data_IF_686494838601
#
_entry.id   IF_686494838601
#
_cell.length_a   1.000
_cell.length_b   1.000
_cell.length_c   1.000
_cell.angle_alpha   90.00
_cell.angle_beta   90.00
_cell.angle_gamma   90.00
#
_symmetry.space_group_name_H-M   'P 1'
#
loop_
_entity.id
_entity.type
_entity.pdbx_description
1 polymer ?
#
# COMPACT_ATOMS: atom_id res chain seq x y z
N UNK A 1 19.54 -5.56 20.87
CA UNK A 1 20.61 -4.24 20.06
C UNK A 1 20.89 -2.97 20.86
N UNK A 2 22.15 -2.31 21.68
CA UNK A 2 22.03 -1.38 22.38
C UNK A 2 21.88 0.11 21.49
N UNK A 3 21.72 1.48 22.08
CA UNK A 3 21.46 2.21 21.09
C UNK A 3 22.91 2.75 20.73
N UNK A 4 24.06 2.73 20.94
CA UNK A 4 25.15 2.55 19.74
C UNK A 4 25.22 1.90 18.43
N UNK A 5 24.78 0.74 18.69
CA UNK A 5 24.74 -0.41 17.31
C UNK A 5 23.28 0.14 16.88
N UNK A 6 22.59 0.88 17.21
CA UNK A 6 20.89 1.65 16.36
C UNK A 6 21.51 2.56 15.33
N UNK A 7 22.65 3.52 16.29
CA UNK A 7 22.77 5.08 15.60
C UNK A 7 23.80 4.71 14.52
N UNK A 8 24.50 3.78 14.86
CA UNK A 8 25.54 2.75 13.79
C UNK A 8 24.85 2.59 12.68
N UNK A 9 24.00 1.53 12.59
CA UNK A 9 23.72 1.32 11.63
C UNK A 9 22.59 2.09 10.56
N UNK A 10 22.20 3.39 11.52
CA UNK A 10 21.19 4.31 10.36
C UNK A 10 22.17 5.22 9.79
N UNK A 11 23.98 5.91 10.41
CA UNK A 11 24.48 6.14 9.90
C UNK A 11 24.83 5.03 8.67
N UNK A 12 25.57 4.31 8.69
CA UNK A 12 26.08 3.44 7.38
C UNK A 12 24.83 3.88 6.72
N UNK A 13 23.49 3.09 6.63
CA UNK A 13 22.33 3.16 5.66
C UNK A 13 22.32 4.65 5.37
N UNK A 14 22.30 5.98 6.00
CA UNK A 14 22.02 7.00 5.29
C UNK A 14 23.18 7.70 4.13
N UNK A 15 24.80 7.07 4.75
CA UNK A 15 26.21 7.03 3.67
C UNK A 15 25.90 6.69 2.61
N UNK A 16 25.26 4.89 2.52
CA UNK A 16 24.98 3.63 1.62
C UNK A 16 23.89 4.47 0.70
N UNK A 17 23.26 4.98 1.27
CA UNK A 17 22.00 5.71 0.31
C UNK A 17 22.22 6.62 0.13
N UNK A 18 23.43 7.94 0.09
CA UNK A 18 23.68 9.05 -0.60
C UNK A 18 24.75 8.73 -1.39
N UNK A 19 25.56 7.79 -0.85
CA UNK A 19 26.47 7.36 -2.19
C UNK A 19 26.10 6.74 -3.69
N UNK A 20 24.81 6.06 -3.36
CA UNK A 20 23.94 5.68 -4.72
C UNK A 20 22.98 6.72 -5.21
N UNK A 21 22.75 7.53 -4.57
CA UNK A 21 22.17 8.56 -5.23
C UNK A 21 23.36 9.76 -5.94
N UNK A 22 24.47 9.83 -5.22
CA UNK A 22 25.81 10.58 -5.66
C UNK A 22 26.04 9.76 -6.94
N UNK A 23 25.98 8.64 -7.24
CA UNK A 23 27.04 7.63 -7.96
C UNK A 23 26.00 7.75 -9.27
N UNK A 24 24.42 7.51 -8.55
CA UNK A 24 23.49 7.41 -9.79
C UNK A 24 23.24 9.30 -10.61
N UNK A 25 23.39 9.99 -10.23
CA UNK A 25 22.97 11.39 -10.60
C UNK A 25 24.46 11.69 -11.43
N UNK A 26 25.53 11.24 -11.04
CA UNK A 26 26.51 10.70 -11.86
C UNK A 26 26.84 9.68 -13.16
N UNK A 27 25.81 9.22 -13.53
CA UNK A 27 25.49 8.01 -14.44
C UNK A 27 26.47 6.80 -14.40
N UNK A 28 27.01 6.80 -13.01
CA UNK A 28 27.50 5.48 -12.26
C UNK A 28 26.98 3.94 -12.76
N UNK A 29 25.62 3.97 -12.28
CA UNK A 29 24.90 2.97 -12.09
C UNK A 29 23.88 2.79 -14.12
N UNK A 30 24.22 3.68 -14.79
CA UNK A 30 23.41 3.20 -15.80
C UNK A 30 23.58 2.26 -16.64
N UNK A 31 25.02 1.83 -16.56
CA UNK A 31 25.09 0.24 -17.16
C UNK A 31 24.26 -0.66 -16.47
N UNK A 32 23.85 -0.62 -15.06
CA UNK A 32 22.97 -1.78 -14.31
C UNK A 32 21.74 -1.30 -14.81
N UNK A 33 21.22 -0.51 -15.26
CA UNK A 33 19.94 -0.03 -15.55
C UNK A 33 19.87 -0.30 -16.92
N UNK A 34 20.53 -0.17 -17.81
CA UNK A 34 20.36 -0.97 -19.13
C UNK A 34 20.57 -2.28 -19.39
N UNK A 35 21.38 -3.25 -18.29
CA UNK A 35 21.20 -4.52 -18.96
C UNK A 35 20.40 -4.95 -17.50
N UNK A 36 19.41 -4.70 -16.63
CA UNK A 36 18.37 -5.18 -15.99
C UNK A 36 17.19 -5.93 -16.98
N UNK A 37 17.17 -7.20 -16.46
CA UNK A 37 15.94 -7.92 -17.12
C UNK A 37 15.23 -8.51 -15.73
N UNK A 38 14.06 -8.91 -16.14
CA UNK A 38 12.89 -9.19 -15.64
C UNK A 38 11.94 -8.30 -15.41
N UNK A 39 11.29 -8.51 -13.80
CA UNK A 39 10.35 -7.15 -13.73
C UNK A 39 9.89 -7.48 -12.27
N UNK A 40 9.46 -6.27 -11.61
CA UNK A 40 8.51 -5.83 -10.38
C UNK A 40 7.91 -5.23 -10.21
N UNK A 41 6.27 -5.88 -9.75
CA UNK A 41 5.37 -5.07 -9.15
C UNK A 41 5.64 -4.42 -7.90
N UNK A 42 5.39 -2.58 -8.22
CA UNK A 42 5.58 -1.98 -7.10
C UNK A 42 4.35 -1.60 -6.23
N UNK A 43 4.32 -1.14 -5.20
CA UNK A 43 3.23 -0.77 -4.25
C UNK A 43 3.41 0.52 -3.95
N UNK A 44 2.64 1.51 -4.11
CA UNK A 44 2.74 3.07 -3.06
C UNK A 44 1.33 2.92 -2.60
N UNK A 45 1.31 4.07 -1.57
CA UNK A 45 -0.32 3.67 -1.08
C UNK A 45 -0.57 5.32 -1.27
N UNK A 46 -0.64 6.37 -0.46
CA UNK A 46 -1.01 7.72 -0.56
C UNK A 46 0.29 8.69 -0.86
N UNK A 47 0.12 9.01 -1.92
CA UNK A 47 0.53 10.72 -2.09
C UNK A 47 0.07 11.91 -1.71
N UNK A 48 1.37 13.15 -0.68
CA UNK A 48 1.12 14.10 -0.31
C UNK A 48 1.84 14.96 -1.30
N UNK A 49 1.47 16.07 -0.78
CA UNK A 49 2.27 17.33 -1.14
C UNK A 49 3.53 17.76 -0.42
N UNK A 50 3.39 18.09 1.10
CA UNK A 50 4.27 17.75 2.01
C UNK A 50 4.11 16.57 3.37
N UNK A 51 5.62 16.68 3.82
CA UNK A 51 5.29 15.75 5.14
C UNK A 51 4.69 14.46 4.84
N UNK A 52 5.37 13.71 3.89
CA UNK A 52 4.78 12.14 4.14
C UNK A 52 4.81 10.85 5.30
N UNK A 53 5.63 11.71 6.38
CA UNK A 53 5.79 11.20 7.87
C UNK A 53 4.71 11.55 8.45
N UNK A 54 3.84 12.59 8.14
CA UNK A 54 2.82 12.86 9.55
C UNK A 54 1.80 12.07 9.84
N UNK A 55 1.07 11.31 9.13
CA UNK A 55 0.57 10.28 9.92
C UNK A 55 1.22 8.74 9.26
N UNK A 56 1.30 8.34 8.06
CA UNK A 56 1.12 7.02 8.20
C UNK A 56 2.87 6.92 7.49
N UNK A 57 3.64 6.08 7.84
CA UNK A 57 5.22 5.62 6.82
C UNK A 57 4.94 5.50 5.69
N UNK A 58 3.77 5.32 4.95
CA UNK A 58 3.79 4.47 3.48
C UNK A 58 3.32 5.58 2.59
N UNK A 59 3.44 7.15 2.88
CA UNK A 59 2.90 7.92 2.59
C UNK A 59 4.34 8.29 1.42
N UNK A 60 4.20 8.92 0.34
CA UNK A 60 5.20 9.74 -0.52
C UNK A 60 5.22 11.00 -1.28
N UNK A 61 5.69 11.96 -1.04
CA UNK A 61 5.74 13.41 -1.50
C UNK A 61 5.29 13.28 -3.34
N UNK A 62 4.83 13.94 -3.81
CA UNK A 62 3.97 14.24 -5.24
C UNK A 62 5.38 14.07 -6.29
N UNK A 63 6.36 15.03 -5.52
CA UNK A 63 7.57 15.12 -6.73
C UNK A 63 8.51 13.96 -6.34
N UNK A 64 8.61 13.37 -5.45
CA UNK A 64 9.59 12.41 -5.65
C UNK A 64 8.61 10.93 -6.47
N UNK A 65 7.07 10.63 -6.19
CA UNK A 65 6.72 10.31 -6.88
C UNK A 65 6.98 10.51 -8.63
N UNK A 66 6.91 11.80 -8.74
CA UNK A 66 6.86 11.99 -10.44
C UNK A 66 8.61 11.93 -10.59
N UNK A 67 9.43 12.18 -9.81
CA UNK A 67 10.74 11.53 -10.12
C UNK A 67 10.96 10.22 -10.50
N UNK A 68 10.50 9.21 -9.58
CA UNK A 68 9.84 8.18 -10.00
C UNK A 68 9.56 7.55 -11.59
N UNK A 69 8.72 8.23 -11.15
CA UNK A 69 7.84 7.62 -13.33
C UNK A 69 8.83 8.14 -14.13
N UNK A 70 9.54 9.71 -14.00
CA UNK A 70 10.14 10.18 -15.02
C UNK A 70 11.89 8.76 -15.33
N UNK A 71 12.12 8.48 -14.02
CA UNK A 71 12.98 7.63 -14.20
C UNK A 71 12.70 6.42 -14.62
N UNK A 72 11.12 5.75 -14.31
CA UNK A 72 10.38 4.29 -14.78
C UNK A 72 11.13 4.47 -16.74
N UNK A 73 10.17 5.83 -17.04
CA UNK A 73 9.97 6.15 -18.16
C UNK A 73 11.50 6.23 -19.16
N UNK A 74 11.96 6.61 -18.28
CA UNK A 74 13.56 6.90 -19.04
C UNK A 74 14.49 5.44 -18.97
N UNK A 75 14.47 4.48 -18.52
CA UNK A 75 15.41 3.31 -18.01
C UNK A 75 14.49 1.74 -17.94
N UNK A 76 13.29 1.70 -18.11
CA UNK A 76 12.44 0.70 -17.66
C UNK A 76 11.38 0.98 -18.80
N UNK A 77 10.37 -0.77 -18.96
CA UNK A 77 9.66 -0.42 -19.65
C UNK A 77 8.08 -0.99 -18.54
N UNK A 78 6.94 0.29 -18.61
CA UNK A 78 6.61 0.57 -17.51
C UNK A 78 5.50 -0.68 -18.32
N UNK A 79 4.93 -1.55 -17.55
CA UNK A 79 3.77 -2.82 -18.42
C UNK A 79 2.23 -2.39 -17.48
N UNK A 80 0.74 -2.70 -17.93
CA UNK A 80 0.15 -2.93 -17.17
C UNK A 80 -0.11 -4.07 -15.89
N UNK A 81 -0.77 -4.37 -15.17
CA UNK A 81 -0.97 -5.46 -14.63
C UNK A 81 -0.93 -6.75 -15.36
N UNK A 82 -1.93 -6.64 -16.43
CA UNK A 82 -2.48 -8.01 -17.03
C UNK A 82 -1.41 -8.38 -18.07
N UNK A 83 -0.71 -6.96 -18.60
CA UNK A 83 0.75 -7.44 -19.53
C UNK A 83 1.85 -8.03 -18.73
N UNK A 84 1.83 -7.99 -17.33
CA UNK A 84 2.87 -8.18 -16.69
C UNK A 84 2.52 -9.89 -15.98
N UNK A 85 0.74 -10.22 -16.23
CA UNK A 85 0.94 -11.51 -15.32
C UNK A 85 0.46 -12.41 -17.00
N UNK A 86 0.84 -11.89 -18.05
CA UNK A 86 0.37 -12.30 -19.77
C UNK A 86 2.20 -12.91 -19.94
N UNK A 87 3.14 -12.52 -18.89
CA UNK A 87 4.44 -12.60 -19.16
C UNK A 87 4.69 -11.97 -20.42
N UNK A 88 4.40 -11.08 -21.08
CA UNK A 88 4.93 -10.15 -21.73
C UNK A 88 5.85 -9.23 -21.57
N UNK A 89 6.86 -9.86 -20.71
CA UNK A 89 7.92 -9.31 -20.52
C UNK A 89 9.10 -9.03 -21.37
N UNK A 90 9.43 -7.88 -22.17
CA UNK A 90 10.69 -7.95 -23.16
C UNK A 90 12.17 -8.12 -22.55
N UNK A 91 13.43 -7.92 -23.37
CA UNK A 91 14.10 -8.22 -22.70
C UNK A 91 14.86 -6.77 -21.53
N UNK A 92 13.99 -5.68 -21.80
CA UNK A 92 13.62 -4.65 -20.79
C UNK A 92 13.39 -4.96 -19.59
N UNK A 93 13.72 -4.19 -18.34
CA UNK A 93 13.30 -4.61 -17.10
C UNK A 93 12.36 -3.73 -16.88
N UNK A 94 11.23 -5.01 -16.69
CA UNK A 94 9.57 -4.12 -16.84
C UNK A 94 9.25 -3.68 -15.29
N UNK A 95 8.19 -2.86 -14.94
CA UNK A 95 8.19 -2.54 -13.66
C UNK A 95 6.29 -2.22 -14.13
N UNK A 96 5.41 -2.66 -12.74
CA UNK A 96 4.32 -2.55 -12.97
C UNK A 96 3.97 -1.90 -12.07
N UNK A 97 3.34 -0.82 -11.89
CA UNK A 97 2.32 0.19 -10.97
C UNK A 97 1.38 -0.43 -10.22
N UNK A 98 1.35 -0.34 -8.69
CA UNK A 98 0.53 -0.73 -8.04
C UNK A 98 -0.07 0.50 -6.94
N UNK A 99 -1.35 0.64 -6.84
CA UNK A 99 -1.25 2.17 -5.85
C UNK A 99 -2.25 1.39 -4.83
N UNK A 100 -2.35 1.07 -3.54
CA UNK A 100 -3.29 0.46 -2.47
C UNK A 100 -4.26 1.53 -1.73
N UNK A 101 -4.82 0.88 -1.26
CA UNK A 101 -6.10 1.16 -0.12
C UNK A 101 -7.05 2.84 -0.68
N UNK A 102 -7.12 2.59 -2.14
CA UNK A 102 -8.58 3.55 -2.85
C UNK A 102 -8.35 5.03 -1.94
N UNK A 103 -7.29 5.78 -1.72
CA UNK A 103 -7.10 7.17 -1.14
C UNK A 103 -7.43 8.12 -2.18
N UNK A 104 -8.26 9.03 -1.62
CA UNK A 104 -8.18 10.12 -2.27
C UNK A 104 -7.41 11.24 -3.62
N UNK A 105 -6.54 10.92 -2.25
CA UNK A 105 -5.13 11.60 -2.79
C UNK A 105 -4.35 10.81 -4.46
N UNK A 106 -4.50 9.74 -4.44
CA UNK A 106 -4.43 9.26 -5.61
C UNK A 106 -5.18 9.54 -7.29
N UNK A 107 -6.09 10.13 -7.16
CA UNK A 107 -7.14 10.83 -7.95
C UNK A 107 -6.48 12.25 -8.32
N UNK A 108 -6.22 13.06 -7.27
CA UNK A 108 -5.61 14.37 -7.76
C UNK A 108 -4.16 14.25 -7.75
N UNK A 109 -2.94 13.62 -7.37
CA UNK A 109 -2.06 13.45 -7.43
C UNK A 109 -1.42 12.74 -8.69
N UNK A 110 -2.06 11.62 -8.21
CA UNK A 110 -0.99 10.68 -8.79
C UNK A 110 -1.89 10.48 -10.72
N UNK A 111 -3.59 10.23 -10.62
CA UNK A 111 -3.60 10.48 -11.93
C UNK A 111 -3.03 11.01 -13.29
N UNK A 112 -3.30 12.47 -12.48
CA UNK A 112 -1.88 13.38 -13.91
C UNK A 112 -0.83 13.08 -14.36
N UNK A 113 -0.72 12.47 -13.24
CA UNK A 113 1.25 12.53 -13.43
C UNK A 113 1.14 11.05 -14.32
N UNK A 114 0.36 9.91 -14.73
CA UNK A 114 0.41 8.99 -15.00
C UNK A 114 -0.28 9.73 -16.54
N UNK A 115 -1.28 10.25 -16.58
CA UNK A 115 -1.70 10.86 -18.35
C UNK A 115 -0.56 11.43 -18.55
N UNK A 116 0.19 12.44 -17.66
CA UNK A 116 1.13 12.85 -18.50
C UNK A 116 2.74 12.22 -18.81
N UNK A 117 2.84 11.58 -18.12
CA UNK A 117 3.50 10.45 -18.55
C UNK A 117 3.44 9.38 -19.61
N UNK A 118 1.74 9.05 -19.84
CA UNK A 118 1.25 7.51 -20.39
C UNK A 118 1.76 6.68 -20.12
N UNK A 119 1.55 6.53 -18.33
CA UNK A 119 2.15 5.39 -17.62
C UNK A 119 0.88 4.43 -17.00
N UNK A 120 0.35 3.26 -17.49
CA UNK A 120 -0.55 2.32 -16.55
C UNK A 120 0.10 2.18 -15.12
N UNK A 121 -1.33 2.23 -14.71
CA UNK A 121 -1.44 1.73 -13.24
C UNK A 121 -2.68 1.38 -12.67
N UNK A 122 -2.17 0.15 -11.83
CA UNK A 122 -3.80 -0.81 -11.06
C UNK A 122 -3.69 -0.06 -10.07
N UNK A 123 -4.95 0.50 -9.50
CA UNK A 123 -5.38 1.11 -8.27
C UNK A 123 -6.23 -0.09 -7.21
N UNK A 124 -6.25 -0.84 -6.46
CA UNK A 124 -6.44 -1.83 -5.42
C UNK A 124 -7.50 -0.67 -4.21
N UNK A 125 -8.50 -0.79 -4.84
CA UNK A 125 -9.90 -0.02 -3.64
C UNK A 125 -10.55 -0.85 -2.58
N UNK A 126 -10.28 -0.36 -1.37
CA UNK A 126 -11.39 -1.28 -0.79
C UNK A 126 -12.79 -0.82 -0.84
N UNK A 127 -13.51 -1.85 -0.10
CA UNK A 127 -15.07 -1.80 -0.12
C UNK A 127 -15.36 -0.85 1.25
N UNK A 128 -14.74 -0.17 1.71
CA UNK A 128 -15.33 0.40 3.00
C UNK A 128 -16.03 1.60 2.97
N UNK A 129 -15.90 2.18 1.51
CA UNK A 129 -16.80 3.33 1.67
C UNK A 129 -18.22 3.27 1.29
N UNK A 130 -18.79 2.04 0.87
CA UNK A 130 -20.04 1.34 0.74
C UNK A 130 -20.20 0.71 2.26
N UNK A 131 -19.71 0.56 2.50
CA UNK A 131 -19.72 0.19 4.25
C UNK A 131 -20.20 1.44 4.97
N UNK A 132 -20.31 2.55 4.46
CA UNK A 132 -19.90 4.50 4.87
C UNK A 132 -18.59 5.31 5.50
N UNK A 133 -18.02 4.61 5.71
CA UNK A 133 -16.99 5.05 6.28
C UNK A 133 -15.77 5.72 4.84
N UNK A 134 -15.41 6.80 5.11
CA UNK A 134 -14.54 7.63 4.66
C UNK A 134 -13.15 7.37 5.41
N UNK A 135 -12.81 6.34 5.57
CA UNK A 135 -11.55 6.55 6.31
C UNK A 135 -11.10 5.24 6.91
N UNK A 136 -9.82 4.84 6.29
CA UNK A 136 -9.22 3.58 7.08
C UNK A 136 -9.29 3.11 8.61
N UNK A 137 -9.75 2.15 9.45
CA UNK A 137 -9.23 1.89 10.63
C UNK A 137 -7.98 2.38 10.94
N UNK A 138 -7.14 1.88 10.33
CA UNK A 138 -5.59 2.04 10.76
C UNK A 138 -5.29 3.29 10.17
N UNK A 139 -6.00 3.89 9.41
CA UNK A 139 -5.20 5.34 9.50
C UNK A 139 -5.71 6.26 10.14
N UNK A 140 -7.42 5.95 10.48
CA UNK A 140 -7.75 6.63 11.64
C UNK A 140 -7.18 6.83 12.98
N UNK A 141 -6.70 5.26 13.28
CA UNK A 141 -6.10 4.64 14.34
C UNK A 141 -4.97 5.46 14.95
N UNK A 142 -4.18 5.87 13.42
CA UNK A 142 -2.50 6.58 13.27
C UNK A 142 -2.89 8.21 13.15
N UNK A 143 -3.95 8.46 12.93
CA UNK A 143 -4.38 9.90 13.54
C UNK A 143 -4.98 10.05 15.07
N UNK A 144 -5.83 9.25 15.56
CA UNK A 144 -5.72 9.16 17.08
C UNK A 144 -4.69 9.43 17.56
N UNK A 145 -3.68 8.05 17.67
CA UNK A 145 -2.50 8.48 17.96
C UNK A 145 -1.67 9.91 18.08
N UNK A 146 -1.79 10.61 17.23
CA UNK A 146 -1.84 11.72 17.19
C UNK A 146 -2.47 12.89 18.55
N UNK A 147 -3.44 13.13 17.91
CA UNK A 147 -4.43 13.99 18.53
C UNK A 147 -5.71 13.39 19.76
N UNK A 148 -5.29 11.80 19.94
CA UNK A 148 -6.55 11.66 20.63
C UNK A 148 -5.45 11.40 22.43
N UNK A 149 -6.42 10.77 23.60
CA UNK A 149 -5.61 10.96 25.06
C UNK A 149 -4.30 10.10 25.11
N UNK A 150 -3.46 10.15 26.37
CA UNK A 150 -2.30 10.02 26.71
C UNK A 150 -2.86 8.27 26.50
N UNK A 151 -4.21 8.30 26.93
CA UNK A 151 -4.74 6.80 27.58
C UNK A 151 -6.02 6.73 27.12
N UNK A 152 -6.34 5.33 26.55
CA UNK A 152 -7.87 4.79 26.25
C UNK A 152 -8.01 3.70 27.14
N UNK A 153 -9.38 3.05 27.24
CA UNK A 153 -9.58 1.95 27.73
C UNK A 153 -10.55 1.63 26.31
N UNK A 154 -10.44 0.20 26.81
CA UNK A 154 -10.59 -0.53 25.25
C UNK A 154 -11.01 -2.33 25.56
N UNK A 155 -11.81 -2.85 25.35
CA UNK A 155 -13.05 -4.06 26.01
C UNK A 155 -11.65 -4.55 26.97
N UNK A 156 -12.03 -4.00 28.48
CA UNK A 156 -11.20 -3.76 29.55
C UNK A 156 -9.81 -3.57 29.64
N UNK A 157 -9.22 -3.30 28.74
CA UNK A 157 -8.06 -3.04 28.71
C UNK A 157 -7.14 -1.71 28.50
N UNK A 158 -6.57 -1.51 29.25
CA UNK A 158 -6.46 0.45 29.72
C UNK A 158 -4.28 -0.14 28.50
N UNK A 159 -5.00 0.53 27.96
CA UNK A 159 -4.13 1.54 26.51
C UNK A 159 -3.06 2.69 27.04
N UNK A 160 -1.55 3.04 26.87
CA UNK A 160 -1.52 4.09 27.00
C UNK A 160 0.04 4.37 26.09
N UNK A 161 -0.21 5.50 25.20
CA UNK A 161 0.68 6.16 24.48
C UNK A 161 2.16 5.80 24.91
N UNK A 162 2.71 4.69 24.65
CA UNK A 162 4.67 4.50 24.23
C UNK A 162 5.22 5.46 24.03
N UNK A 163 6.69 5.91 24.34
CA UNK A 163 7.41 6.83 23.48
C UNK A 163 7.20 7.35 21.91
N UNK A 164 6.73 6.45 21.01
CA UNK A 164 6.44 6.74 19.80
C UNK A 164 5.10 7.07 19.70
N UNK A 165 4.22 7.12 20.42
CA UNK A 165 2.95 7.42 20.28
C UNK A 165 1.97 6.52 20.62
N UNK A 166 2.42 5.32 20.19
CA UNK A 166 1.38 3.71 19.94
C UNK A 166 0.49 4.07 21.47
N UNK A 167 -0.39 2.75 21.46
CA UNK A 167 -1.03 2.89 22.21
C UNK A 167 -1.06 1.20 22.89
N UNK A 168 -0.46 0.63 23.57
CA UNK A 168 0.09 -0.21 24.19
C UNK A 168 -0.68 -0.54 25.87
N UNK A 169 -0.78 -2.04 25.40
CA UNK A 169 -1.59 -2.37 26.98
C UNK A 169 -0.19 -2.74 27.86
N UNK A 170 -0.66 -3.11 29.21
CA UNK A 170 0.40 -3.47 30.10
C UNK A 170 1.29 -4.65 29.95
N UNK A 171 0.72 -5.53 28.79
CA UNK A 171 1.42 -6.75 28.28
C UNK A 171 2.89 -6.26 27.05
N UNK A 172 2.22 -5.01 26.58
CA UNK A 172 3.25 -4.68 26.01
C UNK A 172 2.86 -4.83 24.06
N UNK A 173 1.02 -5.31 23.76
CA UNK A 173 0.99 -5.48 22.86
C UNK A 173 -0.27 -4.25 22.49
N UNK A 174 0.46 -3.73 21.52
CA UNK A 174 -0.28 -2.70 20.55
C UNK A 174 -1.75 -2.89 20.24
N UNK A 175 -2.26 -2.09 20.41
CA UNK A 175 -3.82 -1.90 19.96
C UNK A 175 -4.11 -2.18 18.54
N UNK A 176 -3.01 -1.48 17.76
CA UNK A 176 -3.25 -1.83 16.41
C UNK A 176 -3.08 -3.55 16.04
N UNK A 177 -2.12 -3.95 17.03
CA UNK A 177 -2.01 -5.44 16.80
C UNK A 177 -2.63 -6.49 17.14
N UNK A 178 -3.78 -5.97 18.06
CA UNK A 178 -4.81 -6.21 18.48
C UNK A 178 -5.87 -6.27 17.84
N UNK A 179 -6.64 -5.26 17.29
CA UNK A 179 -7.61 -4.99 16.18
C UNK A 179 -7.17 -5.58 14.38
N UNK A 180 -6.06 -5.74 13.88
CA UNK A 180 -5.55 -6.30 13.06
C UNK A 180 -5.85 -7.69 12.99
N UNK A 181 -5.93 -8.33 14.44
CA UNK A 181 -6.13 -10.09 14.41
C UNK A 181 -8.05 -10.24 14.14
N UNK A 182 -8.64 -9.50 14.57
CA UNK A 182 -9.89 -9.14 15.06
C UNK A 182 -10.53 -9.07 13.26
N UNK A 183 -11.79 -9.42 13.33
CA UNK A 183 -12.55 -9.09 11.83
C UNK A 183 -12.92 -7.27 12.35
N UNK A 184 -13.67 -7.08 11.18
CA UNK A 184 -14.09 -5.61 10.93
C UNK A 184 -15.03 -5.27 12.63
N UNK A 185 -15.59 -5.80 12.69
CA UNK A 185 -16.65 -5.67 14.12
C UNK A 185 -16.01 -4.84 15.41
N UNK A 186 -14.65 -5.39 15.76
CA UNK A 186 -13.53 -4.86 16.22
C UNK A 186 -12.93 -3.68 16.27
N UNK A 187 -12.45 -3.62 14.94
CA UNK A 187 -12.72 -2.23 14.28
C UNK A 187 -13.73 -1.48 14.40
N UNK A 188 -14.52 -1.58 13.72
CA UNK A 188 -15.81 -0.68 13.85
C UNK A 188 -16.24 0.15 15.32
N UNK A 189 -16.15 -1.12 16.71
CA UNK A 189 -16.49 -0.72 17.98
C UNK A 189 -15.61 0.75 18.07
N UNK A 190 -13.87 0.29 17.93
CA UNK A 190 -12.74 0.99 18.16
C UNK A 190 -13.62 2.33 17.73
N UNK A 191 -13.89 2.85 16.51
CA UNK A 191 -13.64 3.67 15.73
C UNK A 191 -15.17 4.47 16.27
N UNK A 192 -16.19 3.91 16.72
CA UNK A 192 -17.03 4.21 17.22
C UNK A 192 -16.80 4.82 18.67
N UNK A 193 -16.32 4.01 19.62
CA UNK A 193 -15.64 4.54 20.81
C UNK A 193 -14.38 6.07 20.90
N UNK A 194 -14.12 6.14 19.73
CA UNK A 194 -13.01 7.05 19.63
C UNK A 194 -13.41 8.02 18.40
N UNK A 195 -14.39 7.98 18.13
CA UNK A 195 -15.63 8.82 17.17
C UNK A 195 -15.80 10.56 18.14
N UNK A 196 -15.55 10.46 18.87
CA UNK A 196 -16.17 11.73 19.94
C UNK A 196 -14.84 12.64 19.66
N UNK A 197 -13.36 11.71 19.26
CA UNK A 197 -12.01 12.88 18.82
C UNK A 197 -11.67 12.83 17.44
N UNK A 198 -13.31 12.69 17.16
CA UNK A 198 -13.24 13.78 15.65
C UNK A 198 -12.67 14.84 14.96
N UNK A 199 -12.25 15.77 16.05
CA UNK A 199 -11.85 17.02 15.48
C UNK A 199 -10.98 17.11 14.62
N UNK A 200 -9.85 16.18 14.40
CA UNK A 200 -9.29 15.83 13.23
C UNK A 200 -9.79 16.25 11.85
N UNK A 201 -11.02 15.89 11.43
CA UNK A 201 -11.95 16.26 10.66
C UNK A 201 -12.05 17.58 9.97
N UNK A 202 -12.04 18.61 10.99
CA UNK A 202 -11.96 20.14 11.04
C UNK A 202 -10.84 20.46 10.27
N UNK A 203 -9.86 20.02 10.18
CA UNK A 203 -8.64 20.62 9.90
C UNK A 203 -8.12 20.24 8.35
N UNK A 204 -9.02 20.72 7.40
CA UNK A 204 -8.65 20.44 5.81
C UNK A 204 -7.80 19.96 5.68
N UNK A 205 -7.08 20.68 5.65
CA UNK A 205 -5.45 20.30 5.62
C UNK A 205 -4.68 18.95 5.71
N UNK A 206 -5.23 18.47 6.37
CA UNK A 206 -5.45 16.92 6.80
C UNK A 206 -6.07 15.98 5.43
N UNK A 207 -6.67 16.62 5.15
CA UNK A 207 -8.33 15.91 4.71
C UNK A 207 -7.01 14.17 3.58
N UNK A 208 -6.29 15.02 2.65
CA UNK A 208 -5.28 14.44 1.66
C UNK A 208 -4.70 13.03 2.58
N UNK A 209 -4.22 12.98 3.79
CA UNK A 209 -3.21 11.21 4.56
C UNK A 209 -5.06 10.37 4.77
N UNK A 210 -5.86 10.54 4.74
CA UNK A 210 -6.56 9.75 5.36
C UNK A 210 -8.30 9.25 4.36
N UNK A 211 -8.32 10.55 3.56
CA UNK A 211 -9.77 10.41 2.43
C UNK A 211 -10.00 9.34 1.57
N UNK A 212 -11.12 8.54 1.88
CA UNK A 212 -11.03 7.40 0.57
C UNK A 212 -11.57 8.20 -0.23
N UNK A 213 -11.52 7.47 -1.77
CA UNK A 213 -12.43 7.79 -3.22
C UNK A 213 -14.00 8.08 -2.47
N UNK A 214 -14.69 8.70 -2.48
CA UNK A 214 -16.28 8.00 -3.18
C UNK A 214 -16.15 7.65 -4.09
N UNK A 215 -17.56 7.80 -4.73
CA UNK A 215 -18.02 6.70 -5.83
C UNK A 215 -17.79 7.03 -6.62
N UNK A 216 -18.59 8.54 -7.09
CA UNK A 216 -18.04 9.63 -7.88
C UNK A 216 -16.41 9.54 -8.78
N UNK A 217 -15.56 9.65 -7.64
CA UNK A 217 -13.63 10.34 -7.48
C UNK A 217 -13.83 8.86 -7.85
N UNK A 218 -14.36 7.44 -7.68
CA UNK A 218 -13.48 6.00 -8.19
C UNK A 218 -13.98 5.69 -9.23
N UNK A 219 -15.39 6.31 -10.11
CA UNK A 219 -15.97 6.12 -10.86
C UNK A 219 -15.18 7.26 -12.19
N UNK A 220 -14.59 8.30 -11.78
CA UNK A 220 -13.76 9.15 -12.51
C UNK A 220 -12.52 8.82 -12.56
N UNK A 221 -11.27 8.16 -11.98
CA UNK A 221 -10.75 7.83 -11.90
C UNK A 221 -10.52 6.29 -12.69
N UNK A 222 -12.01 6.15 -13.07
CA UNK A 222 -11.55 4.32 -13.50
C UNK A 222 -11.83 4.92 -15.28
N UNK A 223 -12.25 6.02 -15.16
CA UNK A 223 -12.43 6.47 -16.76
C UNK A 223 -11.14 6.84 -17.79
N UNK A 224 -10.09 6.97 -16.95
CA UNK A 224 -8.39 7.43 -17.65
C UNK A 224 -7.99 5.85 -18.15
N UNK A 225 -7.81 5.73 -19.35
CA UNK A 225 -7.35 4.66 -20.01
C UNK A 225 -6.01 4.39 -19.55
N UNK A 226 -5.20 5.03 -18.83
CA UNK A 226 -3.94 4.77 -18.07
C UNK A 226 -4.60 4.06 -16.36
N UNK A 227 -5.69 3.66 -16.35
CA UNK A 227 -5.96 2.92 -14.77
C UNK A 227 -6.64 1.64 -15.03
N UNK A 228 -6.43 0.54 -14.30
CA UNK A 228 -7.26 -0.30 -13.93
C UNK A 228 -7.44 -0.34 -12.35
N UNK A 229 -8.91 -0.63 -11.89
CA UNK A 229 -9.08 -0.69 -10.74
C UNK A 229 -9.21 -2.27 -10.24
N UNK A 230 -8.39 -2.88 -9.06
CA UNK A 230 -8.54 -4.47 -8.85
C UNK A 230 -8.96 -3.97 -7.12
N UNK A 231 -9.43 -4.78 -6.37
CA UNK A 231 -9.64 -5.25 -5.09
C UNK A 231 -8.64 -4.93 -4.06
N UNK A 232 -9.25 -5.12 -2.90
CA UNK A 232 -7.89 -4.51 -1.94
C UNK A 232 -8.65 -5.08 -0.44
N UNK A 233 -9.89 -5.78 -0.98
CA UNK A 233 -10.88 -6.22 0.11
C UNK A 233 -11.93 -5.21 0.54
N UNK A 234 -12.86 -5.68 0.99
CA UNK A 234 -14.27 -5.01 1.69
C UNK A 234 -13.54 -4.09 2.70
N UNK A 235 -13.40 -4.71 3.73
CA UNK A 235 -12.75 -4.15 5.06
C UNK A 235 -11.54 -3.05 5.25
N UNK A 236 -10.74 -3.54 4.70
CA UNK A 236 -9.55 -3.64 4.54
C UNK A 236 -8.98 -5.21 6.20
N UNK A 237 -9.56 -6.22 6.34
CA UNK A 237 -9.00 -6.95 7.25
C UNK A 237 -7.96 -7.74 6.54
N UNK A 238 -6.97 -8.15 7.92
CA UNK A 238 -5.99 -9.14 7.49
C UNK A 238 -6.64 -10.42 7.27
N UNK A 239 -7.25 -10.36 5.24
CA UNK A 239 -7.97 -11.69 5.37
C UNK A 239 -7.47 -13.53 5.89
N UNK A 240 -5.97 -13.28 6.29
CA UNK A 240 -5.55 -14.74 6.16
C UNK A 240 -5.53 -14.75 8.01
N UNK A 241 -6.05 -14.01 8.62
CA UNK A 241 -6.14 -13.96 10.11
C UNK A 241 -7.77 -14.01 10.56
N UNK A 242 -8.86 -13.88 9.89
CA UNK A 242 -10.17 -13.46 9.58
C UNK A 242 -10.72 -15.27 9.30
N UNK A 243 -11.64 -15.72 9.73
CA UNK A 243 -12.66 -17.01 9.35
C UNK A 243 -12.42 -16.93 7.39
N UNK A 244 -12.36 -18.08 7.10
CA UNK A 244 -12.04 -18.06 5.66
C UNK A 244 -13.54 -17.87 4.85
N UNK A 245 -14.60 -18.18 5.47
CA UNK A 245 -16.12 -17.45 4.78
C UNK A 245 -16.53 -16.13 4.80
N UNK A 246 -15.74 -15.58 5.94
CA UNK A 246 -15.91 -13.99 6.00
C UNK A 246 -15.15 -13.69 5.33
N UNK A 247 -14.19 -13.82 4.91
CA UNK A 247 -12.59 -13.35 4.52
C UNK A 247 -13.20 -14.08 2.88
N UNK A 248 -13.75 -15.05 2.13
CA UNK A 248 -14.63 -15.40 0.91
C UNK A 248 -15.87 -14.26 0.54
N UNK A 249 -16.89 -13.94 1.61
CA UNK A 249 -17.66 -12.83 1.76
C UNK A 249 -17.04 -11.37 1.53
N UNK A 250 -16.28 -11.09 1.98
CA UNK A 250 -15.76 -9.50 2.40
C UNK A 250 -14.63 -9.55 0.66
N UNK A 251 -14.65 -10.23 -0.12
CA UNK A 251 -13.67 -10.69 -1.76
C UNK A 251 -14.88 -10.15 -2.44
N UNK A 252 -16.01 -11.22 -2.21
CA UNK A 252 -16.95 -11.07 -3.42
C UNK A 252 -17.69 -9.49 -3.30
N UNK A 253 -17.93 -9.15 -2.25
CA UNK A 253 -18.80 -7.66 -1.79
C UNK A 253 -17.65 -6.95 -2.35
N UNK A 254 -16.61 -7.09 -2.29
CA UNK A 254 -15.60 -5.94 -2.95
C UNK A 254 -15.51 -5.59 -4.15
N UNK A 255 -15.38 -6.95 -5.02
CA UNK A 255 -15.71 -7.19 -6.30
C UNK A 255 -17.12 -6.60 -6.77
N UNK A 256 -17.74 -7.04 -6.28
CA UNK A 256 -19.56 -6.48 -6.15
C UNK A 256 -19.68 -4.96 -6.62
N UNK A 257 -19.15 -4.25 -5.45
CA UNK A 257 -18.99 -3.27 -4.99
C UNK A 257 -18.27 -2.44 -6.49
N UNK A 258 -17.15 -2.61 -6.78
CA UNK A 258 -16.47 -2.06 -7.14
C UNK A 258 -16.73 -2.27 -9.60
N UNK A 259 -17.06 -3.44 -9.25
CA UNK A 259 -17.76 -3.41 -10.40
C UNK A 259 -19.23 -2.84 -10.94
N UNK A 260 -20.12 -2.70 -10.04
CA UNK A 260 -20.95 -1.53 -9.78
C UNK A 260 -20.67 -0.33 -9.98
N UNK A 261 -19.49 0.25 -9.27
CA UNK A 261 -19.65 1.97 -10.10
C UNK A 261 -18.61 1.68 -10.64
N UNK A 262 -17.78 0.58 -11.16
CA UNK A 262 -16.97 1.62 -12.58
C UNK A 262 -17.70 0.86 -13.68
N UNK A 263 -18.72 0.13 -13.78
CA UNK A 263 -19.16 -0.95 -15.06
C UNK A 263 -18.11 -1.58 -15.71
N UNK A 264 -16.97 -1.74 -15.09
CA UNK A 264 -15.99 -3.01 -15.12
C UNK A 264 -15.76 -3.92 -14.71
N UNK A 265 -15.73 -5.28 -15.29
CA UNK A 265 -15.55 -6.40 -14.43
C UNK A 265 -13.87 -6.27 -13.75
N UNK A 266 -13.65 -6.85 -12.64
CA UNK A 266 -12.95 -6.65 -11.69
C UNK A 266 -12.07 -8.19 -11.32
N UNK A 267 -10.80 -7.97 -12.32
CA UNK A 267 -10.06 -9.43 -12.20
C UNK A 267 -8.64 -9.08 -11.51
N UNK A 268 -8.59 -8.47 -10.23
CA UNK A 268 -7.20 -8.13 -9.65
C UNK A 268 -7.96 -8.60 -8.40
N UNK A 269 -6.87 -9.10 -7.41
CA UNK A 269 -6.96 -8.66 -5.76
C UNK A 269 -5.78 -8.45 -5.29
N UNK A 270 -5.72 -7.60 -4.75
CA UNK A 270 -4.24 -7.42 -3.45
C UNK A 270 -4.93 -7.46 -2.13
N UNK A 271 -3.98 -8.57 -1.70
CA UNK A 271 -4.55 -8.90 0.10
C UNK A 271 -4.12 -7.72 0.70
N UNK A 272 -5.26 -7.44 1.63
CA UNK A 272 -4.42 -6.51 2.73
C UNK A 272 -3.08 -6.92 3.36
N UNK A 273 -2.21 -5.81 3.52
CA UNK A 273 -1.21 -6.15 4.27
C UNK A 273 0.28 -7.26 3.44
N UNK A 274 -1.16 -7.65 2.53
CA UNK A 274 0.13 -8.86 1.81
C UNK A 274 0.03 -10.45 2.14
N UNK A 275 -1.30 -10.38 3.04
CA UNK A 275 -1.36 -11.44 4.12
C UNK A 275 -2.36 -12.36 3.35
N UNK A 276 -1.81 -13.56 3.13
CA UNK A 276 -3.04 -14.51 2.60
C UNK A 276 -3.03 -16.06 2.87
N UNK A 277 -3.86 -16.95 2.91
CA UNK A 277 -3.55 -18.07 3.51
C UNK A 277 -3.80 -19.22 2.35
N UNK A 278 -3.72 -20.65 2.02
CA UNK A 278 -4.38 -21.55 0.93
C UNK A 278 -5.65 -21.38 0.64
N UNK A 279 -6.48 -21.21 1.77
CA UNK A 279 -7.90 -21.13 1.97
C UNK A 279 -8.34 -19.84 1.25
N UNK A 280 -7.62 -18.60 1.45
CA UNK A 280 -8.17 -17.04 1.19
C UNK A 280 -7.43 -17.12 -0.19
N UNK A 281 -6.67 -17.47 -0.80
CA UNK A 281 -6.29 -18.30 -2.00
C UNK A 281 -7.20 -18.75 -2.85
N UNK A 282 -8.01 -19.70 -2.47
CA UNK A 282 -8.68 -20.37 -3.09
C UNK A 282 -10.29 -20.09 -3.44
N UNK A 283 -10.58 -19.01 -1.89
CA UNK A 283 -11.76 -18.75 -2.37
C UNK A 283 -11.72 -17.52 -2.94
N UNK A 284 -10.68 -16.54 -3.08
CA UNK A 284 -10.51 -15.56 -3.93
C UNK A 284 -10.38 -15.87 -5.60
N UNK A 285 -9.67 -16.87 -5.80
CA UNK A 285 -10.43 -17.32 -7.11
C UNK A 285 -11.94 -17.98 -7.59
N UNK A 286 -12.51 -18.52 -6.72
CA UNK A 286 -13.97 -18.85 -6.47
C UNK A 286 -14.63 -17.59 -6.92
N UNK A 287 -14.17 -16.66 -5.88
CA UNK A 287 -14.64 -15.13 -6.11
C UNK A 287 -14.75 -14.92 -7.65
N UNK A 288 -13.94 -15.48 -8.59
CA UNK A 288 -13.94 -14.99 -9.89
C UNK A 288 -12.50 -14.14 -10.00
N UNK A 289 -11.05 -13.97 -9.03
CA UNK A 289 -10.54 -13.06 -9.28
C UNK A 289 -9.36 -14.20 -10.06
N UNK A 290 -8.36 -13.40 -10.99
CA UNK A 290 -7.52 -13.99 -11.66
C UNK A 290 -6.16 -13.54 -11.66
N UNK A 291 -6.15 -12.53 -10.88
CA UNK A 291 -4.11 -12.19 -10.84
C UNK A 291 -4.58 -11.71 -9.35
N UNK A 292 -3.52 -12.58 -8.33
CA UNK A 292 -3.87 -12.30 -6.89
C UNK A 292 -1.97 -11.61 -6.74
N UNK A 293 -2.31 -10.82 -5.43
CA UNK A 293 -1.39 -10.09 -5.52
C UNK A 293 -0.96 -9.92 -3.27
N UNK A 294 0.22 -10.57 -3.22
CA UNK A 294 0.74 -10.49 -1.94
C UNK A 294 2.06 -9.17 -1.92
N UNK A 295 2.18 -9.14 -0.83
CA UNK A 295 3.69 -8.07 -0.61
C UNK A 295 4.54 -9.48 -0.90
N UNK A 296 5.12 -9.94 -0.22
CA UNK A 296 5.52 -10.99 -0.60
C UNK A 296 5.10 -13.04 -0.75
N UNK A 297 6.00 -13.80 -1.57
CA UNK A 297 5.63 -14.83 -1.51
C UNK A 297 5.62 -15.50 -0.22
N UNK A 298 4.41 -15.58 0.41
CA UNK A 298 4.08 -16.25 1.68
C UNK A 298 4.07 -18.13 1.70
N UNK A 299 3.62 -18.38 0.93
CA UNK A 299 3.62 -20.02 0.47
C UNK A 299 4.90 -20.26 -0.38
N UNK A 300 5.56 -21.93 -0.09
CA UNK A 300 6.45 -21.91 -1.43
C UNK A 300 5.92 -22.70 -2.60
N UNK A 301 4.68 -23.42 -2.26
CA UNK A 301 3.84 -23.76 -3.48
C UNK A 301 3.34 -23.28 -4.45
N UNK A 302 3.36 -21.61 -4.26
CA UNK A 302 3.43 -20.29 -5.29
C UNK A 302 4.28 -19.74 -5.94
N UNK A 303 5.75 -19.96 -5.79
CA UNK A 303 6.41 -19.36 -6.48
C UNK A 303 6.36 -19.95 -7.98
N UNK A 304 5.30 -20.95 -8.42
CA UNK A 304 5.54 -21.35 -9.96
C UNK A 304 3.93 -21.08 -10.24
N UNK A 305 3.34 -20.91 -9.41
CA UNK A 305 1.41 -20.33 -9.58
C UNK A 305 1.74 -19.03 -10.07
N UNK A 306 1.61 -19.24 -11.49
CA UNK A 306 1.36 -18.05 -12.47
C UNK A 306 -0.17 -17.22 -12.22
N UNK A 307 -0.79 -17.09 -11.18
CA UNK A 307 -1.92 -16.32 -10.66
C UNK A 307 -1.67 -15.75 -9.46
N UNK A 308 -0.59 -15.59 -8.76
CA UNK A 308 -0.33 -14.93 -7.65
C UNK A 308 1.12 -14.43 -7.84
N UNK A 309 1.01 -13.32 -7.65
CA UNK A 309 2.61 -11.97 -7.58
C UNK A 309 2.83 -11.65 -6.54
N UNK A 310 3.96 -11.98 -5.94
CA UNK A 310 4.57 -10.73 -5.02
C UNK A 310 5.09 -9.52 -5.45
N UNK A 311 5.08 -8.61 -4.51
CA UNK A 311 5.31 -6.68 -5.14
C UNK A 311 6.36 -6.33 -3.99
N UNK A 312 6.69 -5.58 -4.56
CA UNK A 312 7.85 -4.78 -3.56
C UNK A 312 6.98 -3.64 -3.01
N UNK A 313 7.10 -3.00 -1.86
CA UNK A 313 6.76 -1.59 -0.99
C UNK A 313 7.47 -1.00 -1.35
N UNK A 314 7.03 0.50 -1.51
CA UNK A 314 8.00 1.63 -1.82
C UNK A 314 8.75 2.32 -0.65
N UNK A 315 10.01 2.72 -0.37
CA UNK A 315 10.47 3.07 0.26
C UNK A 315 10.49 4.27 0.74
N UNK A 316 10.01 5.15 0.94
CA UNK A 316 9.65 6.81 1.12
C UNK A 316 10.71 7.29 2.14
N UNK A 317 11.44 6.82 2.67
CA UNK A 317 12.74 7.11 3.13
C UNK A 317 14.13 6.88 2.50
N UNK A 318 14.57 6.52 1.51
CA UNK A 318 15.58 6.65 0.63
C UNK A 318 15.09 7.12 -0.92
N UNK A 319 16.09 7.63 -1.29
CA UNK A 319 16.37 8.55 -2.21
C UNK A 319 16.40 7.47 -3.43
N UNK A 320 15.82 8.04 -4.63
CA UNK A 320 15.19 7.87 -5.98
C UNK A 320 16.62 6.18 -5.95
N UNK A 321 17.23 7.00 -6.62
CA UNK A 321 18.70 5.57 -7.38
C UNK A 321 18.74 4.46 -6.34
N UNK A 322 18.55 4.77 -4.72
CA UNK A 322 18.74 3.77 -3.76
C UNK A 322 17.50 3.03 -4.14
N UNK A 323 16.07 3.74 -4.19
CA UNK A 323 15.01 3.10 -4.66
C UNK A 323 14.72 2.23 -6.04
N UNK A 324 15.67 2.67 -7.14
CA UNK A 324 15.60 2.19 -9.02
C UNK A 324 16.67 0.56 -8.70
N UNK A 325 17.47 0.65 -7.83
CA UNK A 325 18.37 -0.27 -7.31
C UNK A 325 17.58 -1.49 -6.59
N UNK A 326 16.75 -0.83 -5.56
CA UNK A 326 16.19 -1.97 -4.63
C UNK A 326 15.00 -2.44 -5.62
N UNK A 327 14.06 -1.92 -6.84
CA UNK A 327 13.46 -2.57 -7.47
C UNK A 327 14.14 -3.77 -8.16
N UNK A 328 14.92 -2.94 -8.94
CA UNK A 328 16.22 -3.95 -9.80
C UNK A 328 16.21 -5.35 -8.70
N UNK A 329 16.73 -4.94 -7.63
CA UNK A 329 17.04 -6.32 -6.71
C UNK A 329 15.93 -7.14 -6.45
N UNK A 330 14.69 -6.59 -6.18
CA UNK A 330 13.63 -6.95 -5.44
C UNK A 330 13.54 -7.32 -4.03
N UNK A 331 14.61 -6.48 -3.45
CA UNK A 331 14.77 -6.19 -1.94
C UNK A 331 15.28 -4.87 -1.51
N UNK A 332 15.15 -4.57 -0.49
CA UNK A 332 16.16 -3.54 0.36
C UNK A 332 17.29 -4.08 1.09
N UNK A 333 18.52 -4.16 0.62
CA UNK A 333 19.82 -4.33 1.14
C UNK A 333 20.29 -3.69 2.36
N UNK A 334 20.27 -4.11 3.64
CA UNK A 334 20.25 -3.42 5.26
C UNK A 334 18.98 -2.73 5.80
N UNK A 335 18.32 -3.15 5.22
CA UNK A 335 16.43 -2.78 6.53
C UNK A 335 16.23 -4.21 6.67
N UNK A 336 16.73 -5.43 6.89
CA UNK A 336 16.35 -6.09 8.21
C UNK A 336 16.59 -5.71 9.13
#
# INVERSE_FOLDING_TARGET
>A
MNLIGRAYQKIVRESDSLIRETGGRAGIYNHLYRNASGGRIVVYHGICKKDHTRFSPTFLEQHTLEAHLQFFKKHFRVVSLEEYFENKISSQFAVCLSFDDGLANNLYYVLPLLEKYQLPATFFVTGVREAGYDILWNDFLNIITKYGPLRLEYKGNLYTKNRFGRYVNAEGIALAEYLKRDDFSSKKEMMELLGTLDGFRNNGNDEEYWRLLNDEELFTLSQSRWVTIGSHGYYHNDLARIDVEKASQEMVNSKQYLERITGKGIKAIAFPYGSYSPGVREAAIDAGYQQLLGTEMLLSEDNDNGNIKGRLTINPFIPVHAQMQAIIKGYYANWK
#
